data_IF_303210909234
#
_entry.id   IF_303210909234
#
_cell.length_a   1.000
_cell.length_b   1.000
_cell.length_c   1.000
_cell.angle_alpha   90.00
_cell.angle_beta   90.00
_cell.angle_gamma   90.00
#
_symmetry.space_group_name_H-M   'P 1'
#
loop_
_entity.id
_entity.type
_entity.pdbx_description
1 polymer ?
#
# COMPACT_ATOMS: atom_id res chain seq x y z
N UNK A 1 2.45 11.11 19.97
CA UNK A 1 3.13 9.69 18.64
C UNK A 1 4.35 10.64 18.88
N UNK A 2 6.03 9.56 19.35
CA UNK A 2 6.93 10.11 19.20
C UNK A 2 7.83 10.00 17.82
N UNK A 3 7.33 9.21 16.69
CA UNK A 3 7.32 9.69 15.36
C UNK A 3 6.24 9.75 14.21
N UNK A 4 6.60 10.11 13.29
CA UNK A 4 5.42 10.38 11.99
C UNK A 4 5.22 9.31 11.17
N UNK A 5 6.60 8.75 10.69
CA UNK A 5 6.78 7.88 9.76
C UNK A 5 8.05 6.37 10.41
N UNK A 6 8.26 5.39 9.43
CA UNK A 6 8.87 4.31 9.65
C UNK A 6 10.49 4.58 9.70
N UNK A 7 10.72 5.49 8.62
CA UNK A 7 12.16 6.26 8.74
C UNK A 7 12.21 6.87 9.90
N UNK A 8 11.20 7.73 9.86
CA UNK A 8 11.92 9.05 11.32
C UNK A 8 12.02 8.56 12.94
N UNK A 9 11.18 7.00 12.56
CA UNK A 9 11.10 6.46 13.87
C UNK A 9 12.69 5.61 13.70
N UNK A 10 13.10 4.85 12.49
CA UNK A 10 14.75 4.25 12.74
C UNK A 10 15.33 5.57 12.53
N UNK A 11 15.24 6.78 12.38
CA UNK A 11 16.33 7.61 12.40
C UNK A 11 16.18 8.07 13.84
N UNK A 12 15.10 7.97 14.84
CA UNK A 12 15.57 8.57 16.05
C UNK A 12 15.81 7.48 16.73
N UNK A 13 16.22 6.33 16.43
CA UNK A 13 16.47 4.77 16.96
C UNK A 13 15.23 4.09 18.09
N UNK A 14 14.21 4.36 17.28
CA UNK A 14 12.99 4.03 17.98
C UNK A 14 12.45 2.84 17.26
N UNK A 15 12.58 1.43 17.97
CA UNK A 15 11.88 0.12 17.42
C UNK A 15 10.86 -0.20 16.90
N UNK A 16 9.60 -0.06 16.23
CA UNK A 16 8.48 -0.27 16.07
C UNK A 16 7.46 -1.63 15.54
N UNK A 17 6.18 -1.57 16.21
CA UNK A 17 6.08 -3.17 15.35
C UNK A 17 6.19 -3.37 14.57
N UNK A 18 6.01 -2.92 13.88
CA UNK A 18 5.78 -2.91 12.20
C UNK A 18 7.30 -3.88 11.73
N UNK A 19 8.40 -2.81 11.90
CA UNK A 19 9.31 -3.53 11.95
C UNK A 19 9.61 -4.91 12.59
N UNK A 20 9.55 -4.78 13.53
CA UNK A 20 9.39 -6.26 14.34
C UNK A 20 9.03 -7.71 13.07
N UNK A 21 7.72 -7.13 12.77
CA UNK A 21 6.95 -8.03 11.96
C UNK A 21 7.98 -8.28 11.07
N UNK A 22 8.29 -7.21 9.90
CA UNK A 22 9.07 -7.32 8.90
C UNK A 22 10.58 -8.09 8.99
N UNK A 23 11.31 -7.87 10.61
CA UNK A 23 12.15 -8.75 10.77
C UNK A 23 11.83 -10.12 10.92
N UNK A 24 10.95 -10.70 11.82
CA UNK A 24 10.12 -11.79 11.66
C UNK A 24 10.09 -12.38 10.72
N UNK A 25 9.39 -12.19 9.52
CA UNK A 25 8.86 -12.87 7.97
C UNK A 25 10.32 -12.63 7.75
N UNK A 26 11.17 -12.12 7.63
CA UNK A 26 12.91 -12.44 6.85
C UNK A 26 13.77 -12.98 7.46
N UNK A 27 13.45 -13.10 8.68
CA UNK A 27 14.16 -13.86 9.57
C UNK A 27 15.58 -13.35 9.33
N UNK A 28 15.83 -12.02 10.20
CA UNK A 28 16.24 -11.01 10.00
C UNK A 28 16.34 -10.41 11.80
N UNK A 29 17.67 -9.96 12.46
CA UNK A 29 17.05 -8.68 13.70
C UNK A 29 16.58 -7.30 12.83
N UNK A 30 15.91 -7.23 14.11
CA UNK A 30 15.09 -5.77 13.59
C UNK A 30 16.20 -4.60 13.81
N UNK A 31 16.99 -4.50 14.39
CA UNK A 31 17.92 -3.41 14.41
C UNK A 31 18.41 -3.28 12.44
N UNK A 32 18.45 -4.60 12.33
CA UNK A 32 19.17 -4.29 10.87
C UNK A 32 18.13 -3.63 9.93
N UNK A 33 16.84 -3.97 10.42
CA UNK A 33 15.49 -3.49 9.46
C UNK A 33 15.38 -2.45 9.65
N UNK A 34 15.83 -1.72 10.95
CA UNK A 34 16.01 -0.10 11.70
C UNK A 34 17.08 0.46 10.89
N UNK A 35 18.24 -0.56 11.01
CA UNK A 35 18.88 0.78 10.02
C UNK A 35 19.24 0.86 8.85
N UNK A 36 18.45 -0.35 8.17
CA UNK A 36 18.41 -0.02 6.27
C UNK A 36 17.25 1.39 6.36
N UNK A 37 15.97 1.25 7.41
CA UNK A 37 14.97 1.80 6.88
C UNK A 37 15.53 3.42 7.33
N UNK A 38 16.32 3.36 7.93
CA UNK A 38 17.32 4.86 8.49
C UNK A 38 18.14 5.54 7.29
N UNK A 39 18.87 4.64 6.52
CA UNK A 39 19.31 4.37 5.84
C UNK A 39 18.77 4.90 4.40
N UNK A 40 17.27 4.15 4.38
CA UNK A 40 16.60 4.33 3.26
C UNK A 40 16.38 3.24 2.62
N UNK A 41 17.33 2.37 2.68
CA UNK A 41 17.76 1.24 1.68
C UNK A 41 16.25 0.08 1.98
N UNK A 42 15.49 0.14 3.04
CA UNK A 42 14.29 -0.90 3.00
C UNK A 42 13.18 0.73 3.69
N UNK A 43 11.89 0.20 2.81
CA UNK A 43 10.55 0.83 2.90
C UNK A 43 9.65 -0.18 3.48
N UNK A 44 8.98 0.42 4.78
CA UNK A 44 7.63 -0.18 5.19
C UNK A 44 6.15 0.43 5.13
N UNK A 45 5.53 0.34 3.69
CA UNK A 45 4.24 1.45 3.79
C UNK A 45 3.47 0.84 4.50
N UNK A 46 3.25 1.47 6.33
CA UNK A 46 2.54 1.53 6.62
C UNK A 46 1.55 2.65 6.95
N UNK A 47 0.33 3.25 6.47
CA UNK A 47 -0.29 4.02 6.55
C UNK A 47 -1.41 4.05 7.98
N UNK A 48 -0.88 4.72 8.97
CA UNK A 48 -1.63 4.58 10.40
C UNK A 48 -2.77 4.51 10.36
N UNK A 49 -3.55 4.87 9.06
CA UNK A 49 -5.23 4.53 9.40
C UNK A 49 -5.82 2.52 8.26
N UNK A 50 -4.48 1.85 7.68
CA UNK A 50 -4.54 1.37 7.25
C UNK A 50 -4.61 -0.30 8.47
N UNK A 51 -6.29 -0.26 9.39
CA UNK A 51 -5.29 -1.14 10.47
C UNK A 51 -5.54 -2.69 10.25
N UNK A 52 -5.74 -3.30 9.16
CA UNK A 52 -6.23 -4.81 8.80
C UNK A 52 -4.70 -4.85 8.11
N UNK A 53 -3.52 -4.05 7.96
CA UNK A 53 -2.00 -4.38 7.04
C UNK A 53 -1.46 -5.16 8.13
N UNK A 54 -1.06 -6.49 7.54
CA UNK A 54 0.10 -7.03 8.12
C UNK A 54 1.28 -6.70 7.03
N UNK A 55 2.02 -6.25 7.97
CA UNK A 55 3.62 -4.70 7.43
C UNK A 55 4.43 -6.10 6.51
N UNK A 56 4.76 -5.44 5.34
CA UNK A 56 5.85 -5.78 4.51
C UNK A 56 7.09 -4.84 4.31
N UNK A 57 8.16 -5.71 4.45
CA UNK A 57 9.28 -4.71 3.97
C UNK A 57 9.38 -4.93 2.26
N UNK A 58 10.25 -3.84 1.76
CA UNK A 58 10.40 -3.10 0.36
C UNK A 58 11.96 -2.99 0.49
N UNK A 59 13.06 -3.88 -0.11
CA UNK A 59 13.97 -3.08 -0.31
C UNK A 59 15.47 -3.64 0.06
N UNK A 60 16.89 -3.60 -0.11
CA UNK A 60 17.73 -4.14 -0.50
C UNK A 60 17.79 -5.34 0.86
N UNK A 61 18.30 -6.82 0.38
CA UNK A 61 18.40 -7.94 1.26
C UNK A 61 17.12 -8.58 2.11
N UNK A 62 15.95 -8.12 1.50
CA UNK A 62 14.83 -8.43 1.72
C UNK A 62 14.40 -9.56 0.67
N UNK A 63 13.46 -10.43 0.81
CA UNK A 63 12.79 -11.17 -0.09
C UNK A 63 11.63 -10.49 -1.35
N UNK A 64 11.55 -10.47 -2.26
CA UNK A 64 11.01 -10.47 -3.71
C UNK A 64 9.70 -10.39 -3.32
N UNK A 65 9.13 -9.03 -3.49
CA UNK A 65 7.50 -8.91 -3.02
C UNK A 65 6.91 -8.60 -4.53
N UNK A 66 5.89 -8.92 -4.83
CA UNK A 66 5.02 -9.24 -5.73
C UNK A 66 3.48 -8.01 -5.47
N UNK A 67 3.75 -7.48 -6.73
CA UNK A 67 2.24 -6.47 -6.37
C UNK A 67 1.36 -7.08 -7.29
N UNK A 68 0.08 -7.14 -7.10
CA UNK A 68 -0.94 -7.42 -8.38
C UNK A 68 -1.75 -5.96 -8.40
N UNK A 69 -1.56 -5.49 -9.89
CA UNK A 69 -2.46 -4.46 -10.45
C UNK A 69 -4.20 -5.30 -10.24
N UNK A 70 -5.08 -4.41 -10.22
CA UNK A 70 -6.85 -4.29 -10.24
C UNK A 70 -7.30 -2.71 -10.23
N UNK A 71 -8.64 -2.53 -10.90
CA UNK A 71 -9.39 -1.32 -10.80
C UNK A 71 -10.39 -1.60 -11.77
N UNK A 72 -11.20 -0.79 -11.44
CA UNK A 72 -12.90 -0.46 -12.08
C UNK A 72 -12.26 0.53 -13.26
N UNK A 73 -12.63 0.05 -14.78
CA UNK A 73 -12.81 0.36 -15.57
C UNK A 73 -13.99 1.03 -16.50
N UNK A 74 -14.06 1.70 -17.43
CA UNK A 74 -15.47 2.36 -18.05
C UNK A 74 -16.05 0.64 -19.06
N UNK A 75 -15.10 0.09 -19.87
CA UNK A 75 -15.41 -1.15 -20.28
C UNK A 75 -16.03 -2.10 -19.06
N UNK A 76 -15.65 -2.01 -17.64
CA UNK A 76 -16.07 -3.27 -16.65
C UNK A 76 -16.06 -2.41 -15.78
N UNK A 77 -16.92 -1.91 -15.30
CA UNK A 77 -17.60 -1.39 -13.98
C UNK A 77 -18.39 -2.45 -13.12
N UNK A 78 -17.90 -3.36 -12.69
CA UNK A 78 -18.20 -4.52 -12.01
C UNK A 78 -17.20 -4.57 -10.62
N UNK A 79 -17.86 -3.85 -9.63
CA UNK A 79 -17.65 -3.97 -8.16
C UNK A 79 -17.10 -5.23 -7.34
N UNK A 80 -18.16 -6.27 -8.07
CA UNK A 80 -17.99 -7.45 -7.34
C UNK A 80 -16.84 -8.06 -8.09
N UNK A 81 -16.68 -8.29 -9.15
CA UNK A 81 -16.00 -8.49 -9.92
C UNK A 81 -14.70 -8.67 -9.41
N UNK A 82 -14.06 -6.86 -9.46
CA UNK A 82 -13.03 -6.45 -8.62
C UNK A 82 -13.10 -6.60 -7.37
N UNK A 83 -13.68 -7.29 -6.76
CA UNK A 83 -13.39 -7.38 -4.88
C UNK A 83 -13.06 -9.25 -5.17
N UNK A 84 -13.42 -9.80 -6.15
CA UNK A 84 -13.39 -11.50 -6.45
C UNK A 84 -11.75 -11.49 -7.16
N UNK A 85 -11.52 -10.42 -7.74
CA UNK A 85 -9.89 -10.34 -8.07
C UNK A 85 -9.14 -10.18 -6.64
N UNK A 86 -9.71 -9.36 -5.77
CA UNK A 86 -8.86 -8.85 -4.49
C UNK A 86 -8.55 -10.05 -3.49
N UNK A 87 -9.91 -10.85 -3.54
CA UNK A 87 -9.85 -12.18 -2.87
C UNK A 87 -8.62 -12.91 -3.24
N UNK A 88 -8.88 -13.16 -4.63
CA UNK A 88 -7.53 -14.17 -5.08
C UNK A 88 -6.36 -13.84 -5.19
N UNK A 89 -6.16 -12.03 -5.49
CA UNK A 89 -4.82 -11.77 -4.75
C UNK A 89 -4.29 -12.20 -3.73
N UNK A 90 -5.36 -12.29 -2.36
CA UNK A 90 -5.00 -12.50 -1.09
C UNK A 90 -4.40 -14.05 -0.78
N UNK A 91 -5.59 -15.07 -1.54
CA UNK A 91 -5.72 -16.18 -1.33
C UNK A 91 -4.42 -16.47 -2.18
N UNK A 92 -3.66 -16.10 -3.44
CA UNK A 92 -2.14 -16.41 -3.91
C UNK A 92 -1.27 -15.56 -2.76
N UNK A 93 -1.08 -15.09 -1.71
CA UNK A 93 -0.40 -14.29 -0.76
C UNK A 93 0.54 -13.03 -1.50
N UNK A 94 -0.51 -12.42 -2.61
CA UNK A 94 -0.08 -11.19 -3.02
C UNK A 94 0.80 -9.89 -1.73
N UNK A 95 1.31 -9.29 -1.49
CA UNK A 95 2.00 -8.37 -0.57
C UNK A 95 1.48 -7.25 -0.96
N UNK A 96 1.20 -6.83 -1.93
CA UNK A 96 0.82 -5.44 -2.38
C UNK A 96 -0.08 -5.65 -3.15
N UNK A 97 -1.23 -4.41 -3.14
CA UNK A 97 -2.27 -4.45 -4.46
C UNK A 97 -2.49 -3.12 -5.02
N UNK A 98 -2.35 -2.58 -5.87
CA UNK A 98 -2.69 -1.04 -6.30
C UNK A 98 -3.56 -1.02 -6.71
N UNK A 99 -4.71 -0.34 -6.19
CA UNK A 99 -6.14 0.06 -6.82
C UNK A 99 -5.70 1.21 -8.07
N UNK A 100 -6.12 0.89 -9.23
CA UNK A 100 -5.87 1.32 -10.36
C UNK A 100 -7.31 2.09 -10.92
N UNK A 101 -8.25 1.91 -10.44
CA UNK A 101 -9.72 2.27 -10.78
C UNK A 101 -9.92 3.47 -11.45
N UNK A 102 -9.95 3.69 -12.26
CA UNK A 102 -10.75 5.36 -13.50
C UNK A 102 -11.60 5.74 -13.45
N UNK A 103 -12.47 4.56 -12.91
CA UNK A 103 -14.31 5.01 -13.34
C UNK A 103 -15.22 4.43 -12.25
N UNK A 104 -16.15 5.44 -11.87
CA UNK A 104 -17.25 4.81 -10.96
C UNK A 104 -17.03 5.41 -9.71
N UNK A 105 -17.28 4.89 -8.79
CA UNK A 105 -17.15 5.61 -7.36
C UNK A 105 -15.75 4.42 -6.53
N UNK A 106 -14.68 4.96 -7.32
CA UNK A 106 -13.50 4.49 -6.69
C UNK A 106 -13.69 4.83 -5.05
N UNK A 107 -14.38 5.51 -4.60
CA UNK A 107 -13.88 5.49 -3.09
C UNK A 107 -14.31 4.66 -2.61
N UNK A 108 -15.61 3.90 -2.61
CA UNK A 108 -16.32 3.05 -1.99
C UNK A 108 -15.39 1.70 -1.68
N UNK A 109 -14.98 1.39 -3.19
CA UNK A 109 -14.08 0.57 -3.22
C UNK A 109 -13.09 0.32 -2.44
N UNK A 110 -12.44 1.15 -2.92
CA UNK A 110 -10.85 1.64 -1.93
C UNK A 110 -11.06 1.47 0.00
N UNK A 111 -12.12 2.36 0.16
CA UNK A 111 -12.40 1.91 1.65
C UNK A 111 -12.65 0.59 1.94
N UNK A 112 -13.58 -0.25 1.24
CA UNK A 112 -13.84 -1.92 1.37
C UNK A 112 -12.13 -2.47 1.44
N UNK A 113 -11.66 -1.88 0.08
CA UNK A 113 -10.34 -3.08 -0.09
C UNK A 113 -9.34 -2.88 1.17
N UNK A 114 -9.09 -1.72 1.70
CA UNK A 114 -8.25 -0.89 2.68
C UNK A 114 -8.63 -1.52 4.44
N UNK A 115 -10.18 -1.78 4.25
CA UNK A 115 -10.91 -2.73 5.61
C UNK A 115 -10.16 -3.85 5.56
N UNK A 116 -10.40 -4.50 4.11
CA UNK A 116 -10.29 -5.83 4.38
C UNK A 116 -8.79 -6.51 3.99
N UNK A 117 -8.21 -5.49 3.52
CA UNK A 117 -6.93 -6.44 3.08
C UNK A 117 -5.43 -5.98 3.87
N UNK A 118 -5.14 -7.42 4.44
CA UNK A 118 -3.72 -7.37 4.51
C UNK A 118 -2.68 -6.95 4.13
N UNK A 119 -2.80 -6.70 2.95
CA UNK A 119 -1.52 -6.95 1.72
C UNK A 119 -1.20 -5.15 1.52
N UNK A 120 -0.13 -4.32 1.60
CA UNK A 120 0.12 -3.46 1.42
C UNK A 120 -0.86 -2.55 0.43
N UNK A 121 -1.62 -1.47 0.30
CA UNK A 121 -2.29 -0.65 -0.60
C UNK A 121 -1.57 0.52 -1.58
N UNK A 122 -1.42 0.14 -3.10
CA UNK A 122 -0.94 1.56 -3.40
C UNK A 122 -2.27 2.32 -4.09
N UNK A 123 -2.19 3.22 -4.86
CA UNK A 123 -3.01 4.50 -6.01
C UNK A 123 -2.82 5.09 -6.42
N UNK A 124 -2.98 4.97 -7.52
CA UNK A 124 -2.56 6.63 -8.77
C UNK A 124 -3.15 7.61 -8.41
N UNK A 125 -3.30 9.10 -7.50
CA UNK A 125 -3.93 9.56 -7.35
C UNK A 125 -4.91 10.49 -8.47
N UNK A 126 -3.94 11.04 -9.21
CA UNK A 126 -4.17 11.63 -10.89
C UNK A 126 -5.16 10.69 -11.32
N UNK A 127 -5.63 9.34 -11.41
CA UNK A 127 -6.51 8.81 -11.84
C UNK A 127 -8.33 9.27 -11.19
N UNK A 128 -8.15 9.79 -10.07
CA UNK A 128 -9.35 10.14 -9.33
C UNK A 128 -9.54 11.68 -9.83
N UNK A 129 -8.63 12.51 -10.04
CA UNK A 129 -8.61 13.91 -10.44
C UNK A 129 -9.05 13.87 -11.70
N UNK A 130 -8.29 12.95 -12.67
CA UNK A 130 -9.46 12.83 -14.19
C UNK A 130 -10.41 12.15 -14.09
N UNK A 131 -10.69 10.96 -13.71
CA UNK A 131 -12.32 10.24 -13.49
C UNK A 131 -13.01 10.41 -13.18
N UNK A 132 -12.86 11.17 -11.73
CA UNK A 132 -14.22 11.77 -11.13
C UNK A 132 -14.57 13.05 -11.30
N UNK A 133 -13.47 13.97 -11.56
CA UNK A 133 -13.84 15.55 -11.78
C UNK A 133 -14.02 16.10 -13.37
N UNK A 134 -14.01 14.95 -13.86
CA UNK A 134 -14.05 15.46 -15.33
C UNK A 134 -13.21 16.29 -15.88
N UNK A 135 -12.53 16.68 -15.18
CA UNK A 135 -11.18 17.71 -15.58
C UNK A 135 -10.14 16.86 -16.76
N UNK A 136 -10.02 17.68 -18.04
CA UNK A 136 -9.22 17.78 -18.64
C UNK A 136 -8.10 17.56 -17.89
N UNK A 137 -6.64 16.64 -18.74
CA UNK A 137 -5.28 16.76 -17.95
C UNK A 137 -4.83 18.16 -18.26
N UNK A 138 -5.04 18.84 -19.17
CA UNK A 138 -4.82 20.20 -19.40
C UNK A 138 -5.23 21.15 -17.99
N UNK A 139 -6.34 21.07 -17.48
CA UNK A 139 -6.78 21.75 -16.67
C UNK A 139 -6.74 20.99 -14.78
N UNK A 140 -5.97 20.54 -14.78
CA UNK A 140 -5.45 19.67 -13.24
C UNK A 140 -4.62 20.71 -12.83
N UNK A 141 -5.07 21.21 -11.34
CA UNK A 141 -4.04 22.29 -10.38
C UNK A 141 -3.95 21.34 -9.18
N UNK A 142 -3.09 22.13 -8.47
CA UNK A 142 -2.64 21.56 -6.94
C UNK A 142 -3.72 21.24 -6.16
N UNK A 143 -4.30 22.60 -6.23
CA UNK A 143 -5.62 22.32 -5.69
C UNK A 143 -6.90 21.58 -6.26
#
# INVERSE_FOLDING_TARGET
MSYITQMDAARKGITTREMEVVAHKEGKPVEEIRNLLAEGKVVIPANKNHKSLDPEGIGQGLRTKINVNLGISRDCCNFEFEMEKVKKALELKAEAIMDLSSYGKTQEFRQKLVHISPAMIGTVPVYDAVGFYGKELSGITAD
#
